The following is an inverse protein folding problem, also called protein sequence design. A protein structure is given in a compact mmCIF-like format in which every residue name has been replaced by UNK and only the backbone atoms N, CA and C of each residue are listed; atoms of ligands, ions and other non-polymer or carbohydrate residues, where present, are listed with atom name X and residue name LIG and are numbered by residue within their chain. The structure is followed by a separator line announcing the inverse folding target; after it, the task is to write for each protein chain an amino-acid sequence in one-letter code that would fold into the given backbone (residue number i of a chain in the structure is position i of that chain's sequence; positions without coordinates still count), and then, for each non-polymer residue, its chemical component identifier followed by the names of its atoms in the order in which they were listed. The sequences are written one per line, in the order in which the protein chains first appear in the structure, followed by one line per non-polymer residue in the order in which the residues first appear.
data_IF_871410516486
#
_entry.id   IF_871410516486
#
_cell.length_a   1.000
_cell.length_b   1.000
_cell.length_c   1.000
_cell.angle_alpha   90.00
_cell.angle_beta   90.00
_cell.angle_gamma   90.00
#
_symmetry.space_group_name_H-M   'P 1'
#
loop_
_entity.id
_entity.type
_entity.pdbx_description
1 polymer ?
#
# COMPACT_ATOMS: atom_id res chain seq x y z
N UNK A 1 17.02 7.98 -13.77
CA UNK A 1 16.20 7.23 -12.17
C UNK A 1 14.95 6.95 -12.53
N UNK A 2 14.44 5.80 -12.65
CA UNK A 2 12.74 5.99 -12.87
C UNK A 2 12.10 5.56 -11.94
N UNK A 3 10.95 6.41 -10.96
CA UNK A 3 10.48 6.77 -10.24
C UNK A 3 9.02 6.23 -10.27
N UNK A 4 8.43 4.86 -9.22
CA UNK A 4 7.06 5.24 -9.13
C UNK A 4 6.79 4.85 -8.01
N UNK A 5 5.23 5.03 -7.82
CA UNK A 5 4.44 5.43 -6.93
C UNK A 5 3.79 3.73 -6.75
N UNK A 6 3.39 2.95 -5.70
CA UNK A 6 2.64 1.78 -5.87
C UNK A 6 1.43 2.44 -4.79
N UNK A 7 0.25 2.19 -4.86
CA UNK A 7 -1.19 2.00 -4.24
C UNK A 7 -1.60 1.05 -3.80
N UNK A 8 -1.37 0.48 -2.18
CA UNK A 8 -1.72 -0.78 -1.51
C UNK A 8 -2.59 -0.38 -0.60
N UNK A 9 -3.33 -0.99 -0.62
CA UNK A 9 -4.54 -1.04 0.27
C UNK A 9 -4.38 -1.92 1.72
N UNK A 10 -4.53 -1.50 2.66
CA UNK A 10 -4.37 -2.31 3.61
C UNK A 10 -5.88 -2.41 4.62
N UNK A 11 -6.14 -3.22 5.23
CA UNK A 11 -7.28 -3.89 6.30
C UNK A 11 -7.26 -2.80 7.42
N UNK A 12 -6.36 -2.31 8.35
CA UNK A 12 -6.19 -1.95 9.25
C UNK A 12 -4.77 -0.47 9.29
N UNK A 13 -4.87 0.33 10.33
CA UNK A 13 -4.05 0.97 10.35
C UNK A 13 -2.61 0.50 11.21
N UNK A 14 -2.53 -0.36 11.78
CA UNK A 14 -2.11 -0.86 12.09
C UNK A 14 -1.15 -2.20 11.29
N UNK A 15 -1.55 -2.65 10.78
CA UNK A 15 -1.29 -3.75 9.23
C UNK A 15 -0.41 -2.13 8.70
N UNK A 16 -1.34 -1.21 8.13
CA UNK A 16 -0.82 -0.30 6.98
C UNK A 16 1.05 0.12 7.92
N UNK A 17 1.17 0.08 8.83
CA UNK A 17 2.17 0.92 9.38
C UNK A 17 3.30 -0.27 9.69
N UNK A 18 2.93 -1.77 9.70
CA UNK A 18 3.68 -2.99 9.84
C UNK A 18 4.58 -3.13 8.31
N UNK A 19 3.79 -2.73 7.19
CA UNK A 19 3.99 -2.66 5.79
C UNK A 19 5.00 -1.78 5.85
N UNK A 20 4.41 -0.37 5.95
CA UNK A 20 5.25 0.56 5.88
C UNK A 20 6.64 0.77 6.25
N UNK A 21 7.10 0.22 7.45
CA UNK A 21 7.90 0.15 8.74
C UNK A 21 8.80 -0.69 7.42
N UNK A 22 8.18 -1.96 7.25
CA UNK A 22 9.58 -3.39 7.11
C UNK A 22 9.74 -2.67 5.80
N UNK A 23 9.11 -1.95 4.72
CA UNK A 23 9.48 -2.22 3.55
C UNK A 23 10.59 -1.00 3.03
N UNK A 24 10.76 0.13 4.43
CA UNK A 24 11.10 1.33 4.20
C UNK A 24 12.55 0.74 5.14
N UNK A 25 12.21 -0.01 6.37
CA UNK A 25 13.74 -0.50 7.04
C UNK A 25 14.53 -1.37 5.80
N UNK A 26 13.71 -2.43 4.79
CA UNK A 26 14.50 -2.80 4.02
C UNK A 26 14.90 -1.84 2.66
N UNK A 27 14.69 -1.13 2.67
CA UNK A 27 15.07 0.41 1.59
C UNK A 27 14.39 -0.56 0.70
N UNK A 28 13.40 -0.90 0.35
CA UNK A 28 12.75 -1.63 -0.81
C UNK A 28 11.72 -0.33 -1.79
N UNK A 29 11.23 0.88 -0.22
CA UNK A 29 10.24 1.98 -0.20
C UNK A 29 11.08 3.39 -0.17
N UNK A 30 11.10 4.37 -0.63
CA UNK A 30 12.31 5.62 -0.13
C UNK A 30 10.86 6.16 1.24
N UNK A 31 9.69 5.94 0.96
CA UNK A 31 9.39 6.62 2.11
C UNK A 31 7.44 5.97 1.84
N UNK A 32 6.71 6.11 3.01
CA UNK A 32 5.22 5.91 2.88
C UNK A 32 4.54 6.39 3.34
N UNK A 33 2.92 7.23 2.43
CA UNK A 33 2.04 7.77 3.49
C UNK A 33 0.93 7.30 3.90
N UNK A 34 0.52 7.09 4.84
CA UNK A 34 -0.40 6.42 5.59
C UNK A 34 -2.00 7.29 5.40
N UNK A 35 -2.83 7.13 4.67
CA UNK A 35 -4.11 7.76 4.57
C UNK A 35 -5.35 6.85 5.75
N UNK A 36 -5.44 7.00 6.49
CA UNK A 36 -6.80 6.40 7.05
C UNK A 36 -7.99 7.06 7.13
N UNK A 37 -8.80 6.25 7.16
CA UNK A 37 -10.21 6.75 6.73
C UNK A 37 -11.01 6.54 5.42
N UNK A 38 -10.30 5.63 4.17
CA UNK A 38 -10.88 5.45 3.01
C UNK A 38 -11.69 4.68 3.04
N UNK A 39 -13.20 4.43 2.30
CA UNK A 39 -13.96 3.76 2.19
C UNK A 39 -13.66 2.76 0.52
N UNK A 40 -13.77 1.83 0.35
CA UNK A 40 -13.47 1.08 -0.83
C UNK A 40 -14.81 0.37 -1.49
N UNK A 41 -14.95 1.24 -2.23
CA UNK A 41 -16.63 0.78 -3.67
C UNK A 41 -16.40 -0.58 -4.05
N UNK A 42 -16.73 -1.70 -3.99
CA UNK A 42 -16.16 -3.27 -5.22
C UNK A 42 -17.46 -3.72 -5.35
N UNK A 43 -17.11 -4.42 -6.51
CA UNK A 43 -18.46 -5.84 -6.68
C UNK A 43 -17.77 -6.76 -6.21
N UNK A 44 -18.38 -8.00 -5.37
CA UNK A 44 -17.99 -9.30 -4.68
C UNK A 44 -19.16 -9.76 -5.10
N UNK A 45 -19.51 -10.91 -5.30
CA UNK A 45 -20.30 -12.28 -5.96
C UNK A 45 -21.44 -11.48 -6.31
N UNK A 46 -21.53 -10.57 -7.15
CA UNK A 46 -22.73 -10.30 -7.45
C UNK A 46 -23.44 -8.84 -7.09
N UNK A 47 -22.12 -8.68 -5.51
CA UNK A 47 -23.20 -7.65 -4.88
C UNK A 47 -22.26 -6.53 -4.51
N UNK A 48 -22.94 -4.98 -4.38
CA UNK A 48 -21.84 -4.32 -3.75
C UNK A 48 -21.49 -3.90 -2.63
N UNK A 49 -20.37 -3.94 -2.06
CA UNK A 49 -19.96 -3.25 -1.26
C UNK A 49 -19.02 -2.33 -0.76
N UNK A 50 -18.69 -2.11 0.41
CA UNK A 50 -18.41 -0.86 0.99
C UNK A 50 -17.51 -1.24 2.19
N UNK A 51 -16.61 -1.21 2.43
CA UNK A 51 -15.35 -1.49 3.25
C UNK A 51 -14.68 -0.41 3.54
N UNK A 52 -14.23 -0.33 4.73
CA UNK A 52 -13.16 0.51 5.62
C UNK A 52 -11.89 -0.04 4.90
N UNK A 53 -11.19 0.91 4.35
CA UNK A 53 -9.72 0.28 3.89
C UNK A 53 -8.54 1.63 4.62
N UNK A 54 -7.31 1.77 4.83
CA UNK A 54 -6.26 1.98 5.03
C UNK A 54 -5.03 2.17 3.62
N UNK A 55 -5.10 3.76 3.03
CA UNK A 55 -3.79 3.97 1.88
C UNK A 55 -2.64 3.81 2.10
N UNK A 56 -2.22 2.60 1.55
CA UNK A 56 -0.65 3.58 1.64
C UNK A 56 0.27 3.80 0.01
N UNK A 57 0.69 5.11 0.51
CA UNK A 57 1.35 5.40 -0.83
C UNK A 57 2.65 5.56 -0.95
N UNK A 58 2.97 4.30 -1.29
CA UNK A 58 4.91 4.13 -1.62
C UNK A 58 5.43 4.78 -2.47
N UNK A 59 6.95 5.26 -2.11
CA UNK A 59 7.62 6.02 -3.50
C UNK A 59 8.76 5.33 -3.57
N UNK A 60 8.78 4.76 -4.46
CA UNK A 60 10.09 3.82 -5.35
C UNK A 60 10.78 3.96 -6.15
N UNK A 61 11.94 3.25 -6.71
CA UNK A 61 12.46 3.30 -8.07
C UNK A 61 11.74 2.13 -8.51
N UNK A 62 11.54 2.03 -9.98
CA UNK A 62 11.33 1.42 -10.98
C UNK A 62 11.54 -0.29 -10.59
N UNK A 63 12.57 -0.10 -10.35
CA UNK A 63 13.70 -1.32 -10.55
C UNK A 63 13.42 -2.34 -9.27
N UNK A 64 13.12 -1.52 -7.96
CA UNK A 64 12.64 -2.21 -6.80
C UNK A 64 11.81 -2.45 -6.90
N UNK A 65 10.55 -2.13 -7.69
CA UNK A 65 8.77 -2.53 -7.75
C UNK A 65 8.72 -3.96 -7.42
N UNK A 66 9.53 -4.93 -8.22
CA UNK A 66 8.96 -6.37 -7.97
C UNK A 66 9.41 -6.48 -6.64
N UNK A 67 10.63 -6.34 -6.31
CA UNK A 67 11.07 -7.21 -4.75
C UNK A 67 10.55 -6.21 -3.70
N UNK A 68 10.03 -5.04 -3.79
CA UNK A 68 8.67 -4.27 -2.84
C UNK A 68 7.58 -5.50 -2.91
N UNK A 69 6.98 -5.62 -4.41
CA UNK A 69 5.70 -6.26 -4.27
C UNK A 69 6.06 -7.96 -3.85
N UNK A 70 6.86 -8.47 -3.44
CA UNK A 70 7.18 -9.72 -3.00
C UNK A 70 7.41 -9.98 -1.55
N UNK A 71 7.59 -8.52 -0.56
CA UNK A 71 8.35 -8.70 0.40
C UNK A 71 7.24 -8.29 1.66
#
# INVERSE_FOLDING_TARGET
MDCCLCYVTCGSREEARTIARAVVERRLAACANILDGMTSVYRWEGTLHEDPEVLLLLKTRRDLAGALTEA
#
